data_IF_918714098935
#
_entry.id   IF_918714098935
#
_cell.length_a   1.000
_cell.length_b   1.000
_cell.length_c   1.000
_cell.angle_alpha   90.00
_cell.angle_beta   90.00
_cell.angle_gamma   90.00
#
_symmetry.space_group_name_H-M   'P 1'
#
loop_
_entity.id
_entity.type
_entity.pdbx_description
1 polymer ?
#
# COMPACT_ATOMS: atom_id res chain seq x y z
N UNK A 1 3.81 4.05 6.15
CA UNK A 1 3.69 4.00 4.43
C UNK A 1 4.94 4.16 4.39
N UNK A 2 6.20 4.58 4.80
CA UNK A 2 7.56 4.49 4.48
C UNK A 2 8.01 3.17 4.09
N UNK A 3 7.73 2.59 5.37
CA UNK A 3 8.18 0.96 5.13
C UNK A 3 7.32 0.08 3.87
N UNK A 4 6.44 0.71 3.89
CA UNK A 4 5.71 -0.34 2.57
C UNK A 4 6.19 0.05 1.25
N UNK A 5 6.84 1.39 1.36
CA UNK A 5 7.59 1.97 0.17
C UNK A 5 8.72 1.33 0.15
N UNK A 6 9.62 0.87 1.35
CA UNK A 6 10.99 0.66 0.57
C UNK A 6 10.84 -1.18 0.56
N UNK A 7 9.89 -1.83 0.49
CA UNK A 7 9.68 -3.49 0.45
C UNK A 7 8.96 -3.47 -0.36
N UNK A 8 7.79 -2.77 -0.94
CA UNK A 8 7.34 -2.95 -2.08
C UNK A 8 7.38 -2.63 -3.18
N UNK A 9 8.51 -1.07 -3.29
CA UNK A 9 8.57 -1.29 -4.83
C UNK A 9 9.96 -1.99 -5.08
N UNK A 10 10.52 -2.15 -4.65
CA UNK A 10 11.85 -3.31 -4.57
C UNK A 10 11.50 -4.67 -4.91
N UNK A 11 10.28 -5.18 -4.20
CA UNK A 11 9.45 -6.42 -4.78
C UNK A 11 8.69 -5.99 -6.09
N UNK A 12 7.85 -4.98 -6.20
CA UNK A 12 7.37 -4.70 -7.48
C UNK A 12 8.41 -4.89 -8.66
N UNK A 13 10.18 -4.42 -8.62
CA UNK A 13 10.71 -4.32 -9.68
C UNK A 13 11.19 -5.56 -10.06
N UNK A 14 11.10 -6.31 -8.45
CA UNK A 14 11.65 -7.95 -8.65
C UNK A 14 10.58 -8.86 -9.31
N UNK A 15 9.50 -8.18 -9.12
CA UNK A 15 8.13 -8.82 -9.99
C UNK A 15 7.99 -8.96 -11.83
N UNK A 16 8.48 -7.35 -11.84
CA UNK A 16 8.82 -7.09 -13.14
C UNK A 16 9.95 -7.78 -13.94
N UNK A 17 11.02 -7.78 -13.00
CA UNK A 17 12.11 -8.68 -14.04
C UNK A 17 11.97 -9.79 -14.38
N UNK A 18 11.26 -10.50 -13.37
CA UNK A 18 11.33 -12.17 -12.95
C UNK A 18 9.32 -12.56 -13.34
N UNK A 19 9.49 -13.08 -14.73
CA UNK A 19 8.29 -13.38 -15.37
C UNK A 19 7.46 -14.36 -13.97
N UNK A 20 8.35 -15.35 -14.22
CA UNK A 20 7.44 -16.34 -13.19
C UNK A 20 7.28 -16.31 -11.83
N UNK A 21 8.27 -15.66 -11.31
CA UNK A 21 8.14 -15.29 -9.72
C UNK A 21 7.62 -14.15 -9.99
N UNK A 22 7.26 -13.07 -10.42
CA UNK A 22 6.36 -12.09 -10.71
C UNK A 22 4.81 -12.35 -10.65
N UNK A 23 4.39 -13.35 -10.70
CA UNK A 23 2.69 -13.71 -10.41
C UNK A 23 3.00 -14.19 -9.50
N UNK A 24 3.92 -15.50 -8.89
CA UNK A 24 3.68 -15.38 -7.42
C UNK A 24 3.69 -14.21 -6.30
N UNK A 25 4.74 -13.09 -6.53
CA UNK A 25 4.73 -11.96 -5.91
C UNK A 25 3.76 -11.33 -5.92
N UNK A 26 3.19 -11.46 -7.19
CA UNK A 26 1.67 -10.39 -7.00
C UNK A 26 0.84 -11.29 -6.46
N UNK A 27 0.10 -12.80 -6.63
CA UNK A 27 -0.20 -13.49 -5.74
C UNK A 27 -0.07 -13.53 -4.44
N UNK A 28 0.74 -13.38 -3.83
CA UNK A 28 0.95 -14.20 -2.37
C UNK A 28 0.76 -12.29 -1.44
N UNK A 29 0.96 -11.33 -2.44
CA UNK A 29 0.52 -9.78 -1.90
C UNK A 29 -0.78 -9.56 -2.17
N UNK A 30 -1.76 -10.99 -3.18
CA UNK A 30 -2.96 -10.23 -3.48
C UNK A 30 -3.63 -10.67 -2.26
N UNK A 31 -3.18 -12.33 -1.79
CA UNK A 31 -4.14 -12.87 -0.50
C UNK A 31 -4.17 -12.33 0.32
N UNK A 32 -3.00 -11.18 0.68
CA UNK A 32 -2.98 -10.81 1.77
C UNK A 32 -3.95 -10.10 1.99
N UNK A 33 -4.96 -9.18 0.73
CA UNK A 33 -5.14 -7.70 0.81
C UNK A 33 -7.20 -8.69 0.97
N UNK A 34 -7.11 -9.99 0.57
CA UNK A 34 -8.42 -10.57 0.66
C UNK A 34 -8.73 -11.20 1.80
N UNK A 35 -7.90 -10.79 3.04
CA UNK A 35 -8.39 -10.90 4.32
C UNK A 35 -9.03 -9.99 4.74
N UNK A 36 -10.34 -9.74 5.35
CA UNK A 36 -10.76 -8.80 6.19
C UNK A 36 -9.82 -8.44 7.41
N UNK A 37 -9.44 -6.55 7.15
CA UNK A 37 -8.66 -5.98 7.76
C UNK A 37 -9.60 -6.19 9.55
N UNK A 38 -10.66 -6.30 9.64
CA UNK A 38 -10.83 -6.93 11.00
C UNK A 38 -10.63 -8.29 11.50
N UNK A 39 -10.76 -8.94 10.47
CA UNK A 39 -9.93 -10.65 11.13
C UNK A 39 -8.46 -10.59 11.05
N UNK A 40 -7.82 -9.77 10.22
CA UNK A 40 -6.03 -9.16 10.51
C UNK A 40 -5.48 -8.63 11.70
N UNK A 41 -6.56 -7.55 11.86
CA UNK A 41 -6.63 -7.32 13.10
C UNK A 41 -6.69 -8.30 14.59
N UNK A 42 -7.76 -8.99 14.79
CA UNK A 42 -7.69 -10.29 15.94
C UNK A 42 -7.05 -11.31 15.60
N UNK A 43 -6.05 -11.83 14.01
CA UNK A 43 -4.78 -12.32 14.36
C UNK A 43 -3.68 -11.68 14.82
N UNK A 44 -3.76 -10.67 14.55
CA UNK A 44 -2.42 -9.94 14.79
C UNK A 44 -2.07 -9.47 16.42
N UNK A 45 -3.47 -9.81 16.98
CA UNK A 45 -3.20 -8.94 18.68
C UNK A 45 -2.62 -10.10 19.48
N UNK A 46 -2.80 -11.44 19.69
CA UNK A 46 -2.21 -12.49 20.36
C UNK A 46 -0.44 -12.26 19.68
N UNK A 47 -0.50 -11.57 18.93
CA UNK A 47 2.00 -11.33 18.45
C UNK A 47 1.99 -10.07 18.70
N UNK A 48 1.38 -8.92 18.85
CA UNK A 48 1.40 -7.45 18.73
C UNK A 48 1.21 -6.97 19.93
N UNK A 49 -0.51 -7.59 20.59
CA UNK A 49 -1.11 -6.98 21.74
C UNK A 49 -2.33 -6.04 20.83
N UNK A 50 -2.82 -5.15 21.88
CA UNK A 50 -3.69 -4.57 21.53
C UNK A 50 -3.07 -2.75 21.37
N UNK A 51 -3.94 -2.19 20.76
CA UNK A 51 -3.23 -1.00 20.38
C UNK A 51 -2.62 -0.54 19.21
N UNK A 52 -1.47 0.43 18.44
CA UNK A 52 -1.12 0.97 17.61
C UNK A 52 -0.63 -0.42 16.85
N UNK A 53 0.74 -1.51 17.19
CA UNK A 53 1.05 -2.55 16.33
C UNK A 53 0.81 -3.04 15.44
N UNK A 54 -0.65 -3.66 16.22
CA UNK A 54 -1.34 -4.42 14.97
C UNK A 54 -1.38 -3.80 13.94
N UNK A 55 -2.34 -2.54 14.11
CA UNK A 55 -3.01 -1.37 13.20
C UNK A 55 -1.47 -0.87 11.91
N UNK A 56 -0.55 -0.27 12.57
CA UNK A 56 0.43 -0.06 11.92
C UNK A 56 1.10 -1.53 10.87
N UNK A 57 0.42 -2.41 11.50
CA UNK A 57 1.68 -3.89 10.60
C UNK A 57 0.31 -3.88 9.52
N UNK A 58 -0.83 -4.07 9.82
CA UNK A 58 -1.64 -4.48 9.11
C UNK A 58 -1.73 -3.88 7.89
N UNK A 59 -1.75 -2.07 8.10
CA UNK A 59 -1.80 -0.97 7.10
C UNK A 59 -0.42 -1.19 6.51
N UNK A 60 1.03 -1.41 6.88
CA UNK A 60 2.06 -2.10 6.04
C UNK A 60 1.83 -2.70 4.94
N UNK A 61 0.87 -3.83 5.58
CA UNK A 61 0.20 -5.20 4.25
C UNK A 61 -0.26 -5.18 3.26
N UNK A 62 -1.27 -4.26 3.98
CA UNK A 62 -2.40 -3.71 3.33
C UNK A 62 -2.06 -2.69 1.81
N UNK A 63 -0.51 -1.98 2.55
CA UNK A 63 -0.63 -0.95 1.23
C UNK A 63 0.88 -1.70 0.65
N UNK A 64 0.98 -3.33 0.89
CA UNK A 64 2.35 -3.65 -0.84
C UNK A 64 1.53 -4.05 -1.65
N UNK A 65 -0.28 -4.50 -1.84
CA UNK A 65 -0.31 -4.92 -2.91
C UNK A 65 -0.50 -3.60 -3.96
N UNK A 66 -1.17 -2.32 -3.97
CA UNK A 66 -0.92 -1.80 -4.60
C UNK A 66 -0.12 -0.82 -5.16
N UNK A 67 1.14 -1.13 -4.01
CA UNK A 67 2.46 -0.36 -4.44
C UNK A 67 3.36 -1.38 -5.76
N UNK A 68 3.11 -2.69 -4.95
CA UNK A 68 4.02 -3.89 -6.00
C UNK A 68 3.75 -3.88 -7.43
N UNK A 69 1.69 -3.99 -7.39
CA UNK A 69 0.90 -4.03 -8.83
C UNK A 69 1.74 -2.94 -9.84
N UNK A 70 1.20 -1.16 -9.37
CA UNK A 70 1.80 -0.23 -9.59
C UNK A 70 2.88 -0.41 -10.52
N UNK A 71 3.48 -0.54 -9.51
CA UNK A 71 5.33 -0.62 -9.88
C UNK A 71 5.77 -1.48 -11.11
N UNK A 72 4.87 -3.20 -10.58
CA UNK A 72 5.27 -4.02 -11.71
C UNK A 72 4.70 -3.60 -13.18
N UNK A 73 3.02 -3.11 -13.21
CA UNK A 73 2.74 -2.42 -14.65
C UNK A 73 3.40 -1.10 -15.02
N UNK A 74 4.13 -0.40 -14.23
CA UNK A 74 4.68 0.96 -15.07
C UNK A 74 6.31 0.26 -15.26
N UNK A 75 6.39 -0.76 -15.32
CA UNK A 75 7.74 -1.11 -15.64
C UNK A 75 7.16 -1.94 -16.87
N UNK A 76 6.34 -3.06 -16.47
CA UNK A 76 5.99 -3.49 -17.61
C UNK A 76 5.20 -2.84 -19.13
N UNK A 77 4.85 -2.05 -18.86
CA UNK A 77 3.83 -1.12 -19.53
C UNK A 77 5.42 -0.14 -20.60
N UNK A 78 6.12 -0.30 -20.22
CA UNK A 78 7.24 0.56 -21.09
C UNK A 78 7.45 -0.26 -22.20
N UNK A 79 7.70 0.80 -23.46
CA UNK A 79 7.55 0.62 -24.80
C UNK A 79 8.89 -0.19 -24.92
N UNK A 80 8.92 -1.60 -25.83
CA UNK A 80 10.50 -2.59 -26.09
C UNK A 80 11.04 -1.54 -26.49
N UNK A 81 10.64 -0.59 -27.80
CA UNK A 81 11.49 0.27 -28.30
C UNK A 81 12.36 1.49 -27.66
N UNK A 82 11.84 1.63 -26.30
CA UNK A 82 12.96 2.24 -25.41
C UNK A 82 13.64 1.50 -25.04
N UNK A 83 13.23 0.23 -24.34
CA UNK A 83 13.83 -0.23 -23.58
C UNK A 83 15.20 -1.09 -24.83
N UNK A 84 15.10 -1.27 -26.03
CA UNK A 84 16.07 -1.93 -27.12
C UNK A 84 17.21 -0.17 -27.12
N UNK A 85 16.65 0.79 -27.57
CA UNK A 85 17.39 1.96 -27.73
C UNK A 85 18.01 2.02 -26.57
N UNK A 86 17.30 2.06 -25.23
CA UNK A 86 18.14 2.19 -23.91
C UNK A 86 19.59 0.82 -24.42
N UNK A 87 19.22 -0.38 -24.92
CA UNK A 87 20.37 -1.38 -25.02
C UNK A 87 21.17 -1.08 -25.90
N UNK A 88 21.07 -0.44 -27.23
CA UNK A 88 21.88 0.20 -28.48
C UNK A 88 22.78 1.04 -27.75
N UNK A 89 22.27 2.22 -26.80
CA UNK A 89 23.17 2.94 -25.52
C UNK A 89 24.23 2.15 -25.20
N UNK A 90 24.71 1.13 -24.77
CA UNK A 90 24.99 0.08 -23.75
C UNK A 90 24.99 0.24 -22.98
N UNK A 91 23.99 0.74 -21.81
CA UNK A 91 23.59 1.13 -20.67
C UNK A 91 23.60 -0.59 -19.98
N UNK A 92 24.32 -0.70 -18.81
CA UNK A 92 24.10 -1.60 -17.92
C UNK A 92 22.60 -2.03 -17.26
N UNK A 93 22.17 -3.06 -16.95
CA UNK A 93 20.83 -3.25 -16.43
C UNK A 93 20.39 -2.33 -15.22
N UNK A 94 21.58 -2.64 -14.55
CA UNK A 94 21.12 -1.09 -13.57
C UNK A 94 21.42 0.33 -13.79
N UNK A 95 21.77 0.52 -14.65
CA UNK A 95 21.63 1.88 -15.12
C UNK A 95 20.55 2.09 -16.07
N UNK A 96 20.04 1.37 -16.46
CA UNK A 96 18.88 1.00 -17.43
C UNK A 96 17.89 1.07 -16.67
N UNK A 97 18.15 0.47 -15.36
CA UNK A 97 16.74 0.33 -14.22
C UNK A 97 16.98 1.40 -13.62
N UNK A 98 17.93 2.33 -13.50
CA UNK A 98 18.04 4.09 -12.42
C UNK A 98 17.43 5.22 -13.49
N UNK A 99 18.17 4.83 -14.49
CA UNK A 99 18.26 6.05 -15.06
C UNK A 99 16.90 6.30 -16.67
N UNK A 100 16.24 5.21 -16.70
CA UNK A 100 15.50 5.11 -17.85
C UNK A 100 13.77 4.45 -17.25
N UNK A 101 14.16 3.07 -16.91
CA UNK A 101 13.10 2.17 -16.18
C UNK A 101 12.02 2.97 -15.28
N UNK A 102 12.92 3.18 -14.17
CA UNK A 102 12.19 3.76 -12.87
C UNK A 102 11.29 5.42 -13.09
N UNK A 103 12.19 6.51 -13.63
CA UNK A 103 11.64 7.71 -13.94
C UNK A 103 10.61 7.82 -15.02
N UNK A 104 10.63 6.31 -16.04
CA UNK A 104 9.29 6.50 -16.98
C UNK A 104 7.98 5.97 -15.98
N UNK A 105 8.64 4.77 -14.88
CA UNK A 105 7.67 4.04 -14.20
C UNK A 105 7.04 4.71 -12.75
N UNK A 106 7.80 6.15 -12.37
CA UNK A 106 7.63 7.10 -11.71
C UNK A 106 6.26 7.32 -11.13
N UNK A 107 5.13 7.69 -12.29
CA UNK A 107 3.83 7.93 -12.23
C UNK A 107 2.99 6.90 -11.68
N UNK A 108 3.28 5.73 -12.40
CA UNK A 108 2.68 4.47 -11.60
C UNK A 108 3.02 4.29 -10.37
N UNK A 109 4.19 4.23 -9.95
CA UNK A 109 4.42 3.94 -8.59
C UNK A 109 4.14 4.60 -7.60
N UNK A 110 3.78 6.12 -8.10
CA UNK A 110 3.56 7.22 -7.51
C UNK A 110 1.86 6.91 -7.35
N UNK A 111 1.17 6.58 -8.42
CA UNK A 111 -0.19 6.26 -8.43
C UNK A 111 -0.50 4.91 -7.48
N UNK A 112 -0.19 4.14 -7.49
CA UNK A 112 0.39 3.28 -5.99
C UNK A 112 0.10 3.27 -4.90
N UNK A 113 1.44 4.00 -4.63
CA UNK A 113 1.49 4.78 -2.93
C UNK A 113 0.30 5.68 -2.67
N UNK A 114 0.01 6.47 -4.19
CA UNK A 114 -1.46 7.35 -3.46
C UNK A 114 -2.90 6.37 -3.04
N UNK A 115 -2.80 5.04 -4.08
CA UNK A 115 -4.04 4.37 -3.31
C UNK A 115 -4.14 3.27 -2.09
N UNK A 116 -2.67 2.87 -1.81
CA UNK A 116 -2.08 2.39 -0.86
C UNK A 116 -2.60 3.72 0.52
N UNK A 117 -2.29 5.05 0.35
CA UNK A 117 -1.93 5.69 1.56
C UNK A 117 -3.91 6.42 1.56
N UNK A 118 -5.09 6.18 0.22
CA UNK A 118 -6.42 6.52 0.35
C UNK A 118 -6.41 4.98 1.27
N UNK A 119 -6.31 3.60 0.97
CA UNK A 119 -7.29 2.52 1.49
C UNK A 119 -6.45 2.41 3.33
N UNK A 120 -5.25 3.02 3.39
CA UNK A 120 -5.06 2.86 4.29
C UNK A 120 -5.60 4.15 5.37
N UNK A 121 -5.41 5.28 5.17
CA UNK A 121 -6.59 6.16 5.78
C UNK A 121 -7.64 5.66 6.43
N UNK A 122 -8.52 4.61 5.52
CA UNK A 122 -9.70 4.64 5.51
C UNK A 122 -9.81 3.20 6.48
N UNK A 123 -8.56 2.16 6.33
CA UNK A 123 -8.31 0.92 7.33
C UNK A 123 -7.98 1.66 8.40
N UNK A 124 -7.53 2.91 8.81
CA UNK A 124 -6.81 3.27 9.72
C UNK A 124 -7.66 4.00 11.08
N UNK A 125 -9.05 3.74 10.20
CA UNK A 125 -10.26 4.43 11.22
C UNK A 125 -10.81 3.20 11.85
N UNK A 126 -10.85 1.84 11.42
CA UNK A 126 -10.99 0.79 12.13
C UNK A 126 -9.95 0.43 12.72
N UNK A 127 -8.55 1.00 13.51
CA UNK A 127 -7.64 0.71 14.58
C UNK A 127 -8.54 1.47 15.74
N UNK A 128 -9.27 1.99 15.86
CA UNK A 128 -10.44 2.74 16.91
C UNK A 128 -10.73 1.05 17.83
N UNK A 129 -11.13 0.35 16.69
CA UNK A 129 -11.67 -0.49 17.57
C UNK A 129 -10.83 -1.66 18.39
N UNK A 130 -9.51 -1.67 18.24
CA UNK A 130 -8.16 -2.24 19.16
C UNK A 130 -7.76 -1.07 19.44
N UNK A 131 -7.73 0.10 19.86
CA UNK A 131 -7.68 1.14 21.25
C UNK A 131 -5.90 1.22 20.30
N UNK A 132 -5.86 1.06 18.51
CA UNK A 132 -5.11 2.32 18.43
C UNK A 132 -5.28 3.63 18.13
N UNK A 133 -6.20 4.40 18.63
CA UNK A 133 -6.15 5.48 18.11
C UNK A 133 -6.20 6.37 17.28
N UNK A 134 -7.10 7.47 17.02
CA UNK A 134 -6.70 8.87 16.01
C UNK A 134 -8.21 8.72 15.85
N UNK A 135 -8.32 9.25 14.41
CA UNK A 135 -10.08 9.39 14.13
C UNK A 135 -10.79 8.57 13.84
N UNK A 136 -10.47 7.13 14.59
CA UNK A 136 -11.13 6.01 14.90
C UNK A 136 -12.13 5.79 16.03
N UNK A 137 -11.75 6.74 17.28
CA UNK A 137 -11.91 7.00 18.63
C UNK A 137 -13.32 7.63 18.46
N UNK A 138 -13.56 8.74 18.11
CA UNK A 138 -14.95 8.93 17.76
C UNK A 138 -16.04 8.92 16.74
N UNK A 139 -14.97 7.60 15.89
CA UNK A 139 -16.71 7.13 15.09
C UNK A 139 -16.79 5.83 15.64
N UNK A 140 -16.01 5.18 16.56
CA UNK A 140 -16.81 3.90 16.66
C UNK A 140 -17.47 4.64 18.66
N UNK A 141 -16.77 5.60 19.01
CA UNK A 141 -17.56 6.10 20.51
C UNK A 141 -19.21 6.92 19.29
N UNK A 142 -19.30 7.67 18.90
CA UNK A 142 -20.36 8.29 18.15
C UNK A 142 -21.38 6.82 17.49
N UNK A 143 -20.70 5.86 17.20
CA UNK A 143 -21.56 4.28 16.76
C UNK A 143 -21.69 4.07 18.10
N UNK A 144 -21.59 3.72 19.14
CA UNK A 144 -21.95 3.39 20.24
C UNK A 144 -22.76 4.03 21.35
N UNK A 145 -22.07 5.39 21.29
CA UNK A 145 -23.55 6.32 22.09
C UNK A 145 -24.39 7.07 20.89
N UNK A 146 -25.24 6.41 19.94
CA UNK A 146 -26.10 6.98 18.91
C UNK A 146 -25.45 8.50 18.71
N UNK A 147 -24.19 9.38 18.80
CA UNK A 147 -23.82 10.29 18.90
C UNK A 147 -23.71 10.66 16.88
N UNK A 148 -24.15 11.40 16.44
CA UNK A 148 -23.63 11.72 15.10
C UNK A 148 -22.91 12.76 14.95
N UNK A 149 -22.81 13.68 16.11
CA UNK A 149 -21.98 14.47 16.28
C UNK A 149 -20.10 13.99 16.19
N UNK A 150 -19.96 13.10 17.37
CA UNK A 150 -19.02 12.35 17.52
C UNK A 150 -18.40 11.84 16.56
N UNK A 151 -19.55 10.59 15.84
CA UNK A 151 -19.59 10.33 14.48
C UNK A 151 -18.65 11.05 13.33
N UNK A 152 -19.30 12.06 13.59
CA UNK A 152 -18.94 12.92 12.02
C UNK A 152 -17.64 13.53 12.72
N UNK A 153 -17.29 14.04 13.72
CA UNK A 153 -15.74 14.61 14.49
C UNK A 153 -14.64 13.85 13.87
N UNK A 154 -14.67 12.69 14.08
CA UNK A 154 -14.37 11.38 13.21
C UNK A 154 -14.00 11.56 11.30
N UNK A 155 -15.11 11.21 11.32
CA UNK A 155 -15.45 10.75 9.49
C UNK A 155 -14.62 11.45 8.96
N UNK A 156 -15.44 12.79 9.15
CA UNK A 156 -15.02 14.07 8.15
C UNK A 156 -13.67 13.82 7.96
N UNK A 157 -12.61 14.36 8.95
CA UNK A 157 -11.28 14.35 8.90
C UNK A 157 -10.65 13.06 8.75
N UNK A 158 -10.99 12.01 8.48
CA UNK A 158 -10.53 11.30 8.16
C UNK A 158 -10.97 11.20 6.37
N UNK A 159 -11.78 11.44 6.27
CA UNK A 159 -12.22 11.64 4.55
C UNK A 159 -11.39 12.78 3.59
N UNK A 160 -11.31 13.57 4.73
CA UNK A 160 -10.43 15.04 4.14
C UNK A 160 -9.17 14.66 3.69
N UNK A 161 -8.68 13.65 4.80
CA UNK A 161 -7.16 13.40 4.88
C UNK A 161 -6.96 11.90 3.44
N UNK A 162 -7.92 11.17 3.58
CA UNK A 162 -8.01 10.56 1.93
C UNK A 162 -7.78 10.91 0.92
N UNK A 163 -8.58 12.37 0.84
CA UNK A 163 -8.71 13.11 -0.05
C UNK A 163 -7.54 14.15 -0.68
N UNK A 164 -6.79 14.23 0.03
CA UNK A 164 -5.75 14.96 0.16
C UNK A 164 -5.06 14.54 -0.34
#
# INVERSE_FOLDING_TARGET
MTLAILVAVPLGIAAAKWQRGGQAILGTVGVIQTVPSLVLFVILIPFLGIGPWPAIFALFLYSLLPIVRNTYAGLHDIPGSLQESAQALGLPATARLRLVELPLAARSILAGVKTAAVINVGTATLGGLISAGGYGDPIFTGIRLDRHDLLLEGAIPAAMLALA
#
